data_IF_744200005455
#
_entry.id   IF_744200005455
#
_cell.length_a   1.000
_cell.length_b   1.000
_cell.length_c   1.000
_cell.angle_alpha   90.00
_cell.angle_beta   90.00
_cell.angle_gamma   90.00
#
_symmetry.space_group_name_H-M   'P 1'
#
loop_
_entity.id
_entity.type
_entity.pdbx_description
1 polymer ?
#
# COMPACT_ATOMS: atom_id res chain seq x y z
N UNK A 1 10.03 -11.28 -3.55
CA UNK A 1 9.59 -10.84 -2.90
C UNK A 1 9.06 -11.29 -1.51
N UNK A 2 8.61 -10.58 -0.39
CA UNK A 2 7.90 -11.80 0.73
C UNK A 2 7.17 -12.26 0.33
N UNK A 3 6.24 -12.26 -0.37
CA UNK A 3 4.81 -13.15 -1.17
C UNK A 3 5.60 -14.44 -1.45
N UNK A 4 6.92 -14.31 -2.02
CA UNK A 4 7.70 -15.76 -2.57
C UNK A 4 7.94 -15.98 -1.32
N UNK A 5 8.02 -15.88 -0.06
CA UNK A 5 8.92 -16.36 1.37
C UNK A 5 7.79 -17.07 1.98
N UNK A 6 6.74 -16.23 1.89
CA UNK A 6 5.41 -16.87 2.71
C UNK A 6 4.83 -18.02 2.05
N UNK A 7 5.12 -18.03 0.06
CA UNK A 7 3.86 -19.00 -0.08
C UNK A 7 2.95 -19.51 -0.33
N UNK A 8 2.66 -21.29 0.16
CA UNK A 8 1.48 -21.52 0.72
C UNK A 8 0.73 -21.37 2.01
N UNK A 9 1.78 -20.55 2.94
CA UNK A 9 1.18 -19.83 3.90
C UNK A 9 0.76 -18.29 3.91
N UNK A 10 0.54 -17.58 2.61
CA UNK A 10 -0.01 -16.65 2.22
C UNK A 10 -1.11 -16.84 2.58
N UNK A 11 -2.01 -16.11 3.78
CA UNK A 11 -3.37 -16.15 3.59
C UNK A 11 -4.49 -14.93 3.43
N UNK A 12 -3.81 -14.11 3.48
CA UNK A 12 -4.69 -12.81 3.12
C UNK A 12 -3.82 -11.69 2.85
N UNK A 13 -4.14 -10.69 2.13
CA UNK A 13 -3.78 -9.84 2.01
C UNK A 13 -4.70 -8.04 2.14
N UNK A 14 -4.29 -7.27 3.07
CA UNK A 14 -4.16 -5.98 3.17
C UNK A 14 -3.79 -4.92 2.45
N UNK A 15 -4.63 -4.06 1.85
CA UNK A 15 -4.07 -3.27 0.82
C UNK A 15 -4.21 -1.57 1.50
N UNK A 16 -2.73 -1.41 1.25
CA UNK A 16 -3.08 0.15 2.10
C UNK A 16 -1.33 0.85 1.59
N UNK A 17 -1.92 2.12 1.88
CA UNK A 17 0.20 2.51 1.58
C UNK A 17 0.17 3.58 2.63
N UNK A 18 1.55 4.00 2.16
CA UNK A 18 2.38 4.75 3.51
C UNK A 18 3.49 5.81 3.25
N UNK A 19 3.87 7.05 3.40
CA UNK A 19 4.84 7.95 3.06
C UNK A 19 5.68 8.31 3.87
N UNK A 20 7.05 8.70 3.61
CA UNK A 20 7.73 9.61 4.71
C UNK A 20 7.29 10.63 4.85
N UNK A 21 6.81 11.15 6.00
CA UNK A 21 7.43 12.86 6.12
C UNK A 21 8.00 13.53 6.84
N UNK A 22 8.71 14.50 6.71
CA UNK A 22 9.67 15.32 8.06
C UNK A 22 8.62 15.85 8.90
N UNK A 23 8.91 15.25 9.90
CA UNK A 23 7.95 15.58 11.21
C UNK A 23 8.91 16.71 11.64
N UNK A 24 10.38 16.58 11.78
CA UNK A 24 10.81 17.73 12.49
C UNK A 24 11.93 17.85 12.06
N UNK A 25 12.83 19.14 12.05
CA UNK A 25 14.08 19.30 11.83
C UNK A 25 14.82 19.98 13.23
N UNK A 26 16.29 19.50 13.37
CA UNK A 26 16.84 19.95 14.46
C UNK A 26 17.11 21.32 14.38
N UNK A 27 18.11 21.74 15.68
CA UNK A 27 19.18 23.36 15.23
C UNK A 27 20.12 23.30 14.29
N UNK A 28 20.57 21.64 14.30
CA UNK A 28 22.11 21.26 13.05
C UNK A 28 21.47 21.24 11.69
N UNK A 29 19.72 21.29 11.49
CA UNK A 29 19.17 21.05 9.76
C UNK A 29 19.13 20.01 9.99
N UNK A 30 19.42 18.64 10.52
CA UNK A 30 18.84 17.32 10.41
C UNK A 30 17.77 16.88 10.43
N UNK A 31 16.51 16.62 9.35
CA UNK A 31 15.48 15.64 9.26
C UNK A 31 14.96 14.79 9.85
N UNK A 32 13.95 14.53 10.52
CA UNK A 32 13.65 13.73 11.16
C UNK A 32 12.56 13.53 10.21
N UNK A 33 12.27 11.71 10.06
CA UNK A 33 10.87 11.19 9.08
C UNK A 33 10.75 10.52 10.20
N UNK A 34 9.12 10.39 10.02
CA UNK A 34 8.11 9.59 10.15
C UNK A 34 6.96 9.10 9.06
N UNK A 35 6.60 8.09 9.48
CA UNK A 35 5.63 7.09 8.89
C UNK A 35 4.48 8.08 8.58
N UNK A 36 3.63 8.25 7.50
CA UNK A 36 2.20 8.27 7.77
C UNK A 36 1.39 7.48 6.37
N UNK A 37 0.03 7.31 6.93
CA UNK A 37 -0.86 7.03 5.72
C UNK A 37 -0.77 8.04 4.48
N UNK A 38 -1.09 7.19 3.10
CA UNK A 38 -1.18 7.57 2.56
C UNK A 38 -1.95 6.78 1.33
N UNK A 39 -2.74 7.64 0.41
CA UNK A 39 -3.77 6.85 -0.71
C UNK A 39 -2.84 6.04 -1.88
N UNK A 40 -3.05 5.12 -2.12
CA UNK A 40 -2.65 3.82 -2.58
C UNK A 40 -1.52 4.45 -4.01
N UNK A 41 -2.52 5.84 -4.62
CA UNK A 41 -1.11 6.44 -5.76
C UNK A 41 0.01 7.32 -5.17
N UNK A 42 -0.22 7.89 -4.14
CA UNK A 42 0.78 8.73 -3.31
C UNK A 42 1.50 7.90 -1.69
N UNK A 43 1.89 6.73 -1.97
CA UNK A 43 2.56 6.03 -0.79
C UNK A 43 3.85 5.42 -1.32
N UNK A 44 4.64 4.86 -1.08
CA UNK A 44 6.16 4.09 -1.24
C UNK A 44 5.80 2.98 -1.76
N UNK A 45 4.76 2.26 -1.49
CA UNK A 45 4.78 0.79 -2.20
C UNK A 45 4.20 1.19 -3.21
N UNK A 46 4.81 0.26 -4.71
CA UNK A 46 5.00 -0.20 -5.76
C UNK A 46 3.49 -1.29 -5.80
N UNK A 47 2.36 -0.78 -6.40
CA UNK A 47 1.48 -2.20 -6.09
C UNK A 47 1.47 -2.83 -7.18
N UNK A 48 1.76 -2.75 -8.55
CA UNK A 48 1.98 -3.00 -9.47
C UNK A 48 3.07 -4.78 -9.54
N UNK A 49 4.21 -4.12 -8.60
CA UNK A 49 4.94 -5.22 -8.25
C UNK A 49 4.98 -6.02 -7.40
N UNK A 50 3.72 -5.52 -6.17
CA UNK A 50 3.46 -6.44 -5.66
C UNK A 50 1.84 -7.37 -5.57
N UNK A 51 1.41 -6.87 -7.35
CA UNK A 51 0.57 -7.53 -7.85
C UNK A 51 0.84 -8.81 -8.95
N UNK A 52 1.89 -8.53 -8.94
CA UNK A 52 3.17 -9.41 -9.91
C UNK A 52 3.33 -10.25 -8.91
N UNK A 53 3.71 -10.24 -7.50
CA UNK A 53 4.81 -11.08 -6.43
C UNK A 53 3.38 -11.96 -6.28
N UNK A 54 2.04 -11.29 -6.10
CA UNK A 54 1.06 -12.27 -5.84
C UNK A 54 0.52 -13.43 -7.04
N UNK A 55 0.60 -12.76 -7.92
CA UNK A 55 0.21 -13.72 -9.17
C UNK A 55 1.70 -14.79 -9.19
N UNK A 56 2.58 -14.16 -9.41
CA UNK A 56 3.85 -15.31 -9.60
C UNK A 56 3.58 -16.32 -8.29
N UNK A 57 2.88 -16.00 -7.16
CA UNK A 57 3.34 -17.18 -6.59
C UNK A 57 1.70 -18.23 -5.98
N UNK A 58 0.85 -17.60 -6.73
CA UNK A 58 -0.60 -18.48 -7.50
C UNK A 58 -1.67 -17.68 -6.58
N UNK A 59 -1.36 -16.55 -5.98
CA UNK A 59 -2.55 -16.49 -4.82
C UNK A 59 -3.61 -15.82 -5.40
N UNK A 60 -4.89 -16.34 -4.47
CA UNK A 60 -6.36 -16.53 -5.43
C UNK A 60 -7.11 -16.08 -4.08
N UNK A 61 -6.70 -15.35 -3.08
CA UNK A 61 -7.39 -14.65 -1.78
C UNK A 61 -8.17 -13.38 -2.10
N UNK A 62 -8.70 -12.83 -1.28
CA UNK A 62 -9.28 -11.10 -1.63
C UNK A 62 -7.86 -10.11 -0.93
N UNK A 63 -8.58 -9.16 -1.56
CA UNK A 63 -7.64 -8.12 -1.28
C UNK A 63 -8.37 -7.03 -0.39
N UNK A 64 -8.13 -6.91 0.73
CA UNK A 64 -9.07 -6.17 1.58
C UNK A 64 -8.36 -4.70 1.36
N UNK A 65 -9.39 -3.14 0.99
CA UNK A 65 -8.71 -1.95 1.04
C UNK A 65 -8.77 -1.80 2.36
N UNK A 66 -7.85 -0.89 2.76
CA UNK A 66 -7.06 -0.25 4.05
C UNK A 66 -7.09 1.32 3.71
N UNK A 67 -7.82 2.10 3.36
CA UNK A 67 -7.80 3.60 3.32
C UNK A 67 -8.08 4.67 4.11
N UNK A 68 -6.74 4.66 5.05
CA UNK A 68 -7.26 5.63 6.16
C UNK A 68 -7.34 7.39 5.87
N UNK A 69 -7.58 8.06 4.74
CA UNK A 69 -8.30 9.36 4.21
C UNK A 69 -9.21 9.53 4.73
N UNK A 70 -9.31 11.03 5.10
CA UNK A 70 -10.33 11.95 5.50
C UNK A 70 -11.73 12.14 4.58
N UNK A 71 -11.87 10.99 3.50
CA UNK A 71 -11.92 11.33 2.25
C UNK A 71 -14.06 10.30 2.82
N UNK A 72 -15.13 10.29 1.99
CA UNK A 72 -15.96 9.19 1.86
C UNK A 72 -15.75 8.59 1.24
N UNK A 73 -16.13 7.75 2.21
CA UNK A 73 -15.66 5.62 2.11
C UNK A 73 -16.19 5.47 0.08
N UNK A 74 -17.37 5.59 -0.10
CA UNK A 74 -17.61 5.50 -0.91
C UNK A 74 -16.52 5.92 -2.15
N UNK A 75 -16.26 7.11 -2.04
CA UNK A 75 -15.26 7.72 -2.65
C UNK A 75 -13.87 6.65 -2.90
N UNK A 76 -13.59 6.72 -1.39
CA UNK A 76 -12.18 5.33 -1.00
C UNK A 76 -12.19 4.01 -2.26
N UNK A 77 -13.45 3.41 -1.86
CA UNK A 77 -13.72 2.34 -2.43
C UNK A 77 -13.86 2.41 -4.25
N UNK A 78 -14.42 3.40 -4.37
CA UNK A 78 -14.28 3.64 -6.12
C UNK A 78 -12.80 3.94 -6.95
N UNK A 79 -12.15 5.09 -6.12
CA UNK A 79 -10.92 5.11 -6.82
C UNK A 79 -9.87 4.49 -6.41
N UNK A 80 -9.99 3.66 -5.37
CA UNK A 80 -9.15 1.93 -5.03
C UNK A 80 -9.49 0.95 -5.76
N UNK A 81 -10.19 1.09 -6.33
CA UNK A 81 -10.57 -0.44 -7.28
C UNK A 81 -10.44 -0.34 -8.10
N UNK A 82 -10.56 0.80 -8.67
CA UNK A 82 -10.46 1.61 -10.15
C UNK A 82 -8.70 1.53 -10.25
N UNK A 83 -7.86 2.10 -8.80
CA UNK A 83 -6.36 2.08 -9.20
C UNK A 83 -6.14 0.23 -9.41
N UNK A 84 -6.76 -0.34 -9.09
CA UNK A 84 -6.24 -1.90 -8.51
C UNK A 84 -6.35 -2.61 -9.80
N UNK A 85 -8.02 -2.51 -9.99
CA UNK A 85 -8.05 -3.15 -11.32
C UNK A 85 -7.56 -2.28 -12.82
N UNK A 86 -6.42 -1.17 -13.12
CA UNK A 86 -5.71 -0.89 -14.05
C UNK A 86 -4.34 -1.75 -14.15
N UNK A 87 -4.26 -1.94 -12.77
CA UNK A 87 -2.53 -3.02 -12.57
C UNK A 87 -2.59 -3.82 -13.24
N UNK A 88 -1.92 -4.10 -14.60
CA UNK A 88 -2.04 -5.85 -15.52
C UNK A 88 -1.45 -6.94 -14.44
#
# INVERSE_FOLDING_TARGET
MGTELLGEYLAHVHVKNSKWMIEKKNEKGVFFWGPTWARLKEGIVDWEEVMNGLKAVGYKGYLSLEDFSDIPTEKKLNEDIEYLKSLK
#
